data_IF_641196684438
#
_entry.id   IF_641196684438
#
_cell.length_a   1.000
_cell.length_b   1.000
_cell.length_c   1.000
_cell.angle_alpha   90.00
_cell.angle_beta   90.00
_cell.angle_gamma   90.00
#
_symmetry.space_group_name_H-M   'P 1'
#
loop_
_entity.id
_entity.type
_entity.pdbx_description
1 polymer ?
#
# COMPACT_ATOMS: atom_id res chain seq x y z
N UNK A 1 2.76 -4.52 -12.69
CA UNK A 1 2.52 -5.16 -11.47
C UNK A 1 1.53 -4.36 -10.87
N UNK A 2 1.97 -3.39 -10.08
CA UNK A 2 0.80 -2.38 -9.00
C UNK A 2 -0.21 -2.38 -9.92
N UNK A 3 -0.41 -2.00 -11.36
CA UNK A 3 -1.60 -1.82 -12.21
C UNK A 3 -2.31 -3.31 -12.14
N UNK A 4 -1.25 -4.08 -12.17
CA UNK A 4 -2.76 -5.58 -12.44
C UNK A 4 -3.33 -5.87 -11.51
N UNK A 5 -2.45 -6.02 -9.95
CA UNK A 5 -3.00 -6.11 -8.87
C UNK A 5 -4.16 -5.09 -8.67
N UNK A 6 -4.01 -3.86 -8.68
CA UNK A 6 -5.24 -2.88 -8.78
C UNK A 6 -6.47 -3.28 -9.28
N UNK A 7 -6.76 -4.23 -10.28
CA UNK A 7 -7.46 -4.48 -10.90
C UNK A 7 -8.30 -6.06 -10.46
N UNK A 8 -7.38 -6.57 -9.24
CA UNK A 8 -7.93 -8.04 -9.09
C UNK A 8 -7.28 -8.09 -7.54
N UNK A 9 -8.57 -8.81 -6.78
CA UNK A 9 -8.43 -9.22 -5.47
C UNK A 9 -9.18 -10.21 -5.12
N UNK A 10 -8.42 -11.94 -5.48
CA UNK A 10 -9.29 -12.81 -4.86
C UNK A 10 -10.59 -13.28 -5.76
N UNK A 11 -11.22 -14.01 -5.09
CA UNK A 11 -12.74 -13.92 -5.48
C UNK A 11 -13.56 -11.84 -5.99
N UNK A 12 -13.11 -11.73 -5.43
CA UNK A 12 -14.05 -10.23 -5.52
C UNK A 12 -14.75 -10.04 -7.82
N UNK A 13 -15.77 -9.71 -7.16
CA UNK A 13 -16.13 -9.52 -8.74
C UNK A 13 -15.70 -7.49 -8.89
N UNK A 14 -14.78 -7.18 -10.05
CA UNK A 14 -14.36 -5.65 -10.21
C UNK A 14 -16.09 -5.07 -10.72
N UNK A 15 -16.72 -4.18 -10.44
CA UNK A 15 -18.16 -4.20 -10.77
C UNK A 15 -17.68 -2.61 -11.63
N UNK A 16 -16.99 -1.66 -11.27
CA UNK A 16 -16.47 -0.11 -11.30
C UNK A 16 -15.12 0.00 -11.73
N UNK A 17 -15.08 1.25 -12.61
CA UNK A 17 -13.31 1.37 -12.76
C UNK A 17 -13.82 3.64 -12.33
N UNK A 18 -13.53 3.89 -11.24
CA UNK A 18 -13.42 5.38 -11.06
C UNK A 18 -12.25 6.25 -11.36
N UNK A 19 -11.72 7.02 -12.45
CA UNK A 19 -11.16 7.74 -12.72
C UNK A 19 -9.89 6.93 -13.15
N UNK A 20 -8.88 7.38 -13.32
CA UNK A 20 -7.41 6.76 -14.24
C UNK A 20 -6.83 6.49 -12.46
N UNK A 21 -6.82 5.26 -12.25
CA UNK A 21 -5.76 4.14 -11.38
C UNK A 21 -7.34 3.73 -10.00
N UNK A 22 -8.45 3.84 -10.15
CA UNK A 22 -9.44 3.30 -8.92
C UNK A 22 -9.94 2.09 -9.88
N UNK A 23 -10.34 0.69 -8.87
CA UNK A 23 -11.32 0.19 -9.07
C UNK A 23 -11.68 -0.23 -8.18
N UNK A 24 -13.60 -0.73 -8.21
CA UNK A 24 -14.15 -1.45 -7.01
C UNK A 24 -14.67 -2.45 -7.24
N UNK A 25 -14.33 -3.11 -6.20
CA UNK A 25 -14.86 -4.41 -6.30
C UNK A 25 -16.45 -5.18 -4.54
N UNK A 26 -16.94 -5.93 -5.55
CA UNK A 26 -17.87 -6.51 -4.73
C UNK A 26 -17.80 -7.77 -4.88
N UNK A 27 -18.66 -8.50 -3.57
CA UNK A 27 -18.37 -9.80 -3.01
C UNK A 27 -19.60 -10.35 -1.99
N UNK A 28 -20.99 -10.65 -3.16
CA UNK A 28 -22.32 -10.71 -2.18
C UNK A 28 -22.77 -9.19 -1.47
N UNK A 29 -22.74 -8.86 -0.26
CA UNK A 29 -23.25 -7.65 0.25
C UNK A 29 -21.80 -6.90 0.52
N UNK A 30 -20.78 -6.74 0.20
CA UNK A 30 -19.68 -6.36 0.74
C UNK A 30 -18.67 -5.14 -0.70
N UNK A 31 -18.24 -4.34 -0.28
CA UNK A 31 -17.48 -3.40 -0.97
C UNK A 31 -15.91 -3.31 -0.91
N UNK A 32 -14.92 -2.78 -1.97
CA UNK A 32 -13.88 -2.45 -1.44
C UNK A 32 -13.44 -2.04 -2.93
N UNK A 33 -12.67 -0.96 -2.27
CA UNK A 33 -12.03 0.35 -3.51
C UNK A 33 -10.28 -0.46 -3.24
N UNK A 34 -10.09 -0.32 -4.51
CA UNK A 34 -8.36 -0.46 -4.86
C UNK A 34 -8.02 0.44 -5.63
N UNK A 35 -7.11 1.90 -5.44
CA UNK A 35 -6.33 3.10 -5.72
C UNK A 35 -5.16 2.64 -5.97
N UNK A 36 -4.62 2.71 -7.35
CA UNK A 36 -3.56 2.51 -7.64
C UNK A 36 -2.79 4.45 -7.51
N UNK A 37 -1.68 4.47 -6.71
CA UNK A 37 -1.45 6.14 -6.18
C UNK A 37 -0.22 5.96 -6.51
N UNK A 38 0.68 5.33 -7.69
CA UNK A 38 1.84 5.45 -8.11
C UNK A 38 2.24 6.55 -9.02
N UNK A 39 1.51 7.37 -9.41
CA UNK A 39 1.74 7.93 -10.25
C UNK A 39 0.53 9.83 -10.19
N UNK A 40 0.40 9.47 -8.55
CA UNK A 40 -0.24 11.10 -8.07
C UNK A 40 0.30 11.76 -7.41
N UNK A 41 0.16 12.71 -6.66
CA UNK A 41 1.01 13.22 -5.21
C UNK A 41 0.41 12.35 -3.84
N UNK A 42 -0.62 11.49 -4.06
CA UNK A 42 -0.41 10.85 -3.00
C UNK A 42 0.62 9.73 -2.53
N UNK A 43 1.43 9.44 -4.00
CA UNK A 43 2.65 8.32 -3.66
C UNK A 43 3.46 9.36 -2.99
N UNK A 44 3.54 10.59 -3.32
CA UNK A 44 4.83 11.43 -2.85
C UNK A 44 4.39 12.06 -1.58
N UNK A 45 3.46 12.22 -1.20
CA UNK A 45 3.25 12.33 -0.03
C UNK A 45 2.79 10.79 1.96
N UNK A 46 2.25 9.62 0.59
CA UNK A 46 2.34 8.41 1.38
C UNK A 46 3.10 7.45 1.54
N UNK A 47 3.90 7.55 0.32
CA UNK A 47 5.23 6.89 -0.08
C UNK A 47 4.54 4.93 -0.75
N UNK A 48 3.41 5.20 -0.38
CA UNK A 48 2.85 3.32 -1.17
C UNK A 48 2.27 3.75 -2.45
N UNK A 49 2.08 2.40 -3.15
CA UNK A 49 1.74 2.27 -4.17
C UNK A 49 -0.14 1.76 -4.28
N UNK A 50 -0.22 1.50 -3.77
CA UNK A 50 -1.97 0.57 -3.66
C UNK A 50 -2.14 1.02 -2.30
N UNK A 51 -3.42 1.37 -2.13
CA UNK A 51 -4.70 2.37 -0.92
C UNK A 51 -5.89 1.28 -1.14
N UNK A 52 -6.23 0.28 -0.59
CA UNK A 52 -6.93 -0.96 -0.25
C UNK A 52 -8.18 0.31 0.65
N UNK A 53 -9.58 0.21 0.59
CA UNK A 53 -10.65 0.96 1.16
C UNK A 53 -11.82 -0.43 1.12
N UNK A 54 -11.71 -1.05 2.82
CA UNK A 54 -12.73 -2.09 2.86
C UNK A 54 -14.17 -1.63 3.59
N UNK A 55 -15.12 -1.20 3.07
CA UNK A 55 -16.44 -0.54 3.59
C UNK A 55 -16.59 -0.79 4.45
N UNK A 56 -17.38 -2.49 4.60
CA UNK A 56 -18.12 -3.10 5.59
C UNK A 56 -17.07 -2.94 7.19
N UNK A 57 -15.82 -2.50 7.48
CA UNK A 57 -15.13 -2.18 8.61
C UNK A 57 -14.72 -0.95 8.29
N UNK A 58 -14.86 -0.37 7.33
CA UNK A 58 -14.33 1.40 7.64
C UNK A 58 -12.71 0.94 7.65
N UNK A 59 -12.10 0.33 7.26
CA UNK A 59 -10.53 0.13 7.23
C UNK A 59 -10.21 0.83 5.66
N UNK A 60 -8.75 1.34 5.86
CA UNK A 60 -7.88 1.32 5.35
C UNK A 60 -6.70 0.33 5.46
N UNK A 61 -5.67 0.01 4.47
CA UNK A 61 -5.09 -0.71 4.19
C UNK A 61 -3.94 -0.09 3.38
N UNK A 62 -2.35 0.12 3.32
CA UNK A 62 -1.76 1.00 2.43
C UNK A 62 -0.01 0.36 2.39
N UNK A 63 -0.33 -0.64 0.77
CA UNK A 63 0.73 -1.32 0.27
C UNK A 63 1.97 -0.68 -0.45
N UNK A 64 2.86 -0.60 -0.16
CA UNK A 64 4.31 -0.46 -0.69
C UNK A 64 5.07 -1.80 -1.33
N UNK A 65 4.87 -1.30 -3.08
CA UNK A 65 5.58 -2.51 -4.05
C UNK A 65 6.44 -2.29 -4.03
N UNK A 66 7.53 -3.75 -4.06
CA UNK A 66 8.68 -3.81 -4.51
C UNK A 66 9.08 -4.94 -5.20
N UNK A 67 9.81 -4.18 -5.99
CA UNK A 67 10.18 -5.72 -7.48
C UNK A 67 11.43 -6.47 -7.13
N UNK A 68 10.93 -7.72 -6.55
CA UNK A 68 12.41 -8.88 -6.70
C UNK A 68 12.47 -9.19 -7.81
N UNK A 69 13.80 -9.73 -8.01
CA UNK A 69 14.86 -9.50 -9.09
C UNK A 69 15.36 -11.17 -9.31
N UNK A 70 15.67 -11.19 -10.01
CA UNK A 70 16.11 -13.07 -10.33
C UNK A 70 17.86 -12.81 -10.34
N UNK A 71 18.57 -13.34 -9.39
CA UNK A 71 20.08 -13.65 -8.98
C UNK A 71 20.54 -14.95 -8.60
N UNK A 72 21.30 -15.23 -9.34
CA UNK A 72 21.58 -16.91 -9.31
C UNK A 72 20.02 -17.83 -8.98
N UNK A 73 19.80 -18.42 -8.10
CA UNK A 73 18.84 -19.67 -8.03
C UNK A 73 17.08 -19.09 -7.48
N UNK A 74 17.66 -17.76 -7.16
CA UNK A 74 16.68 -16.75 -6.12
C UNK A 74 16.04 -16.02 -6.46
N UNK A 75 15.01 -15.40 -6.24
CA UNK A 75 14.07 -13.71 -6.59
C UNK A 75 14.80 -13.17 -5.26
N UNK A 76 15.28 -11.97 -5.46
CA UNK A 76 15.85 -11.27 -4.32
C UNK A 76 15.59 -10.20 -4.34
N UNK A 77 14.65 -9.31 -3.26
CA UNK A 77 15.00 -7.37 -2.91
C UNK A 77 16.56 -7.30 -2.26
N UNK A 78 16.87 -6.29 -2.70
CA UNK A 78 17.95 -5.58 -2.28
C UNK A 78 17.33 -4.25 -1.46
N UNK A 79 17.92 -3.51 -0.74
CA UNK A 79 17.65 -2.17 0.04
C UNK A 79 19.14 -1.63 -0.08
N UNK A 80 18.98 -1.12 -1.59
CA UNK A 80 19.76 -0.60 -1.92
C UNK A 80 19.40 0.53 -2.89
N UNK A 81 18.24 1.06 -3.10
CA UNK A 81 17.61 2.53 -3.60
C UNK A 81 16.92 3.06 -2.34
N UNK A 82 17.61 4.70 -3.71
CA UNK A 82 17.53 6.54 -2.21
C UNK A 82 15.98 6.50 -2.62
N UNK A 83 15.19 5.52 -3.58
CA UNK A 83 13.70 5.97 -3.44
C UNK A 83 12.61 5.49 -2.34
N UNK A 84 13.09 4.30 -1.98
CA UNK A 84 13.08 3.06 -1.08
C UNK A 84 13.05 3.95 0.68
N UNK A 85 14.35 4.86 1.10
CA UNK A 85 14.43 4.99 2.47
C UNK A 85 13.67 6.57 2.47
N UNK A 86 13.17 6.94 1.55
CA UNK A 86 11.70 8.25 1.67
C UNK A 86 11.01 7.84 1.22
N UNK A 87 10.40 6.49 1.05
CA UNK A 87 9.24 5.58 0.74
C UNK A 87 8.62 5.20 2.42
N UNK A 88 9.99 4.27 2.65
CA UNK A 88 10.19 4.14 4.33
C UNK A 88 9.80 4.94 5.60
N UNK A 89 10.63 6.25 5.23
CA UNK A 89 10.31 7.27 6.38
C UNK A 89 9.11 7.76 6.27
N UNK A 90 8.25 8.10 5.17
CA UNK A 90 6.99 9.10 4.76
C UNK A 90 5.84 7.79 5.62
N UNK A 91 6.24 6.30 5.24
CA UNK A 91 5.42 5.54 5.76
C UNK A 91 5.46 5.41 7.11
N UNK A 92 6.62 4.98 7.67
CA UNK A 92 6.84 5.57 9.76
C UNK A 92 5.79 6.85 10.33
N UNK A 93 6.60 8.18 9.27
CA UNK A 93 6.03 9.26 10.02
C UNK A 93 4.13 9.05 9.60
N UNK A 94 3.99 8.76 9.20
CA UNK A 94 2.14 8.87 9.06
C UNK A 94 1.63 7.73 9.73
N UNK A 95 2.32 6.19 10.10
CA UNK A 95 2.27 5.40 10.51
C UNK A 95 2.03 6.21 12.22
N UNK A 96 3.37 6.80 12.75
CA UNK A 96 2.75 7.60 13.80
C UNK A 96 2.17 8.47 13.80
N UNK A 97 2.00 9.16 12.86
CA UNK A 97 1.01 9.99 13.28
C UNK A 97 -0.63 9.80 13.27
N UNK A 98 -1.21 8.35 12.12
CA UNK A 98 -2.23 7.52 12.50
C UNK A 98 -2.38 7.21 14.07
N UNK A 99 -1.11 6.63 15.01
CA UNK A 99 -1.19 5.57 15.70
C UNK A 99 -1.20 6.40 16.95
N UNK A 100 -0.95 7.77 17.06
CA UNK A 100 -0.94 9.12 18.22
C UNK A 100 -1.86 9.98 18.13
N UNK A 101 -2.82 9.78 17.06
CA UNK A 101 -4.23 10.69 17.07
C UNK A 101 -5.44 9.56 17.82
N UNK A 102 -4.75 8.27 18.11
CA UNK A 102 -5.59 7.25 18.46
C UNK A 102 -5.65 7.68 20.04
N UNK A 103 -4.36 7.94 20.58
CA UNK A 103 -4.41 8.35 22.18
C UNK A 103 -5.38 9.71 22.80
N UNK A 104 -5.48 10.65 21.59
CA UNK A 104 -6.02 11.74 22.09
C UNK A 104 -7.63 11.62 21.84
N UNK A 105 -8.35 10.75 21.35
CA UNK A 105 -9.14 10.44 20.91
C UNK A 105 -10.58 9.73 22.38
N UNK A 106 -11.67 10.25 22.68
CA UNK A 106 -11.89 9.80 23.57
C UNK A 106 -12.80 7.98 22.87
N UNK A 107 -12.80 7.13 23.34
CA UNK A 107 -13.37 5.85 22.52
C UNK A 107 -14.84 5.85 21.79
N UNK A 108 -14.99 6.35 20.83
CA UNK A 108 -16.13 6.32 20.02
C UNK A 108 -16.54 4.54 20.26
N UNK A 109 -17.59 4.35 20.54
CA UNK A 109 -18.38 3.09 21.07
C UNK A 109 -17.70 1.69 20.71
N UNK A 110 -17.16 1.40 21.44
CA UNK A 110 -16.42 0.51 21.54
C UNK A 110 -17.24 -1.20 20.73
N UNK A 111 -17.04 -1.08 19.66
CA UNK A 111 -17.68 -2.35 18.65
C UNK A 111 -16.75 -3.15 18.41
N UNK A 112 -17.12 -4.55 18.53
CA UNK A 112 -16.35 -5.51 18.44
C UNK A 112 -15.42 -5.66 17.15
N UNK A 113 -16.19 -5.12 15.59
CA UNK A 113 -15.56 -4.95 14.56
C UNK A 113 -14.67 -3.96 14.27
N UNK A 114 -14.14 -2.77 15.35
CA UNK A 114 -13.06 -2.19 14.91
C UNK A 114 -12.04 -2.96 15.89
N UNK A 115 -11.68 -4.35 16.61
CA UNK A 115 -10.67 -5.02 17.03
C UNK A 115 -9.73 -5.03 15.66
N UNK A 116 -8.75 -4.78 15.59
CA UNK A 116 -7.61 -5.25 14.57
C UNK A 116 -6.34 -6.50 15.37
N UNK A 117 -6.00 -7.08 14.49
CA UNK A 117 -4.59 -8.13 14.98
C UNK A 117 -3.56 -7.24 15.48
N UNK A 118 -3.52 -6.35 14.74
CA UNK A 118 -2.34 -5.44 14.69
C UNK A 118 -2.81 -3.72 14.27
N UNK A 119 -2.01 -2.66 14.94
CA UNK A 119 -2.94 -1.39 14.48
C UNK A 119 -2.05 -0.55 13.23
N UNK A 120 -1.46 -1.44 12.87
CA UNK A 120 -0.13 -1.41 11.74
C UNK A 120 -1.36 -1.49 9.91
N UNK A 121 -1.46 -0.24 9.61
CA UNK A 121 -2.04 0.06 8.50
C UNK A 121 -1.14 -0.06 7.32
N UNK A 122 0.33 0.19 6.72
CA UNK A 122 1.12 -0.34 6.29
C UNK A 122 1.83 -1.49 6.13
N UNK A 123 1.77 -1.92 4.89
CA UNK A 123 2.35 -3.26 4.28
C UNK A 123 3.30 -3.03 3.31
N UNK A 124 4.64 -3.58 3.42
CA UNK A 124 5.35 -4.06 1.56
C UNK A 124 4.78 -4.71 1.18
N UNK A 125 4.87 -5.00 -0.30
CA UNK A 125 4.46 -6.00 -1.19
C UNK A 125 5.74 -6.68 -1.67
N UNK A 126 6.86 -7.97 -1.53
CA UNK A 126 7.99 -7.63 -1.75
C UNK A 126 7.12 -9.08 -3.30
N UNK A 127 7.00 -8.76 -4.53
CA UNK A 127 6.71 -9.92 -5.59
C UNK A 127 7.70 -10.04 -6.95
N UNK A 128 7.45 -11.07 -7.64
CA UNK A 128 8.11 -10.94 -8.79
C UNK A 128 8.45 -10.33 -9.46
N UNK A 129 9.26 -9.55 -9.94
CA UNK A 129 9.61 -8.32 -11.50
C UNK A 129 8.69 -8.88 -12.93
N UNK A 130 9.30 -10.07 -13.23
CA UNK A 130 8.57 -11.11 -13.90
C UNK A 130 7.00 -11.72 -13.92
N UNK A 131 6.24 -11.33 -14.70
CA UNK A 131 4.76 -11.68 -14.55
C UNK A 131 4.64 -12.97 -15.36
N UNK A 132 4.98 -14.13 -14.84
CA UNK A 132 4.53 -15.07 -16.10
C UNK A 132 3.14 -15.16 -16.85
N UNK A 133 2.12 -14.79 -16.64
CA UNK A 133 0.77 -14.74 -16.75
C UNK A 133 0.19 -13.60 -16.82
N UNK A 134 0.36 -12.44 -17.66
CA UNK A 134 -0.07 -11.15 -17.60
C UNK A 134 -2.28 -11.73 -17.76
N UNK A 135 -2.46 -12.61 -18.32
CA UNK A 135 -3.98 -12.59 -18.91
C UNK A 135 -4.52 -13.45 -17.52
N UNK A 136 -3.89 -13.81 -16.32
CA UNK A 136 -4.25 -13.90 -14.96
C UNK A 136 -5.33 -12.93 -14.31
N UNK A 137 -6.52 -13.03 -13.83
CA UNK A 137 -7.32 -12.39 -13.10
C UNK A 137 -6.89 -12.67 -11.73
N UNK A 138 -6.06 -13.30 -11.46
CA UNK A 138 -5.23 -13.10 -9.93
C UNK A 138 -4.29 -11.82 -9.74
N UNK A 139 -4.27 -11.83 -8.35
CA UNK A 139 -3.23 -10.89 -7.81
C UNK A 139 -1.63 -11.52 -8.28
N UNK A 140 -0.61 -10.95 -8.13
CA UNK A 140 0.54 -11.25 -8.56
C UNK A 140 0.75 -12.31 -7.40
N UNK A 141 1.44 -13.29 -7.41
CA UNK A 141 2.32 -13.87 -6.40
C UNK A 141 3.15 -12.79 -5.67
N UNK A 142 3.24 -13.17 -4.05
CA UNK A 142 4.24 -12.63 -3.74
C UNK A 142 4.25 -12.44 -1.59
N UNK A 143 4.79 -11.98 -1.07
CA UNK A 143 5.02 -11.94 0.16
C UNK A 143 4.31 -10.33 0.85
N UNK A 144 3.62 -10.26 1.82
CA UNK A 144 3.00 -9.04 2.24
C UNK A 144 3.87 -9.54 3.54
N UNK A 145 4.57 -7.93 3.92
CA UNK A 145 5.16 -7.75 5.41
C UNK A 145 4.47 -6.18 5.97
N UNK A 146 3.73 -6.56 7.22
CA UNK A 146 3.07 -5.78 7.97
C UNK A 146 4.86 -4.55 8.24
N UNK A 147 4.71 -3.13 8.35
CA UNK A 147 5.28 -2.44 8.28
C UNK A 147 6.66 -2.47 9.50
N UNK A 148 5.61 -2.81 10.92
CA UNK A 148 6.40 -3.02 12.41
C UNK A 148 7.82 -4.12 11.54
N UNK A 149 7.06 -5.74 11.06
CA UNK A 149 7.79 -6.55 10.80
C UNK A 149 9.47 -6.02 10.23
N UNK A 150 9.01 -5.45 9.22
CA UNK A 150 9.54 -4.65 7.94
C UNK A 150 10.89 -4.45 9.03
N UNK A 151 10.80 -3.39 9.92
CA UNK A 151 11.22 -2.44 10.96
C UNK A 151 12.50 -3.78 11.57
N UNK A 152 12.09 -5.00 11.62
CA UNK A 152 12.57 -6.04 12.57
C UNK A 152 13.42 -6.78 11.13
N UNK A 153 13.40 -6.71 10.28
CA UNK A 153 13.75 -7.60 9.32
C UNK A 153 15.34 -7.05 8.63
N UNK A 154 14.71 -5.92 8.90
CA UNK A 154 15.63 -4.97 8.20
C UNK A 154 17.27 -4.73 8.80
N UNK A 155 16.86 -4.91 10.52
CA UNK A 155 17.66 -4.78 11.49
C UNK A 155 18.54 -5.97 11.48
N UNK A 156 17.82 -7.14 11.45
CA UNK A 156 18.23 -8.84 11.60
C UNK A 156 19.58 -9.46 10.51
N UNK A 157 20.29 -9.82 11.60
CA UNK A 157 21.24 -10.86 10.81
C UNK A 157 21.22 -11.64 9.73
N UNK A 158 19.93 -12.02 9.40
CA UNK A 158 19.27 -13.06 8.51
C UNK A 158 19.16 -12.46 7.37
N UNK A 159 19.70 -10.99 7.38
CA UNK A 159 19.06 -10.41 6.03
C UNK A 159 20.45 -9.93 5.59
N UNK A 160 21.26 -9.63 6.09
CA UNK A 160 22.54 -9.37 6.00
C UNK A 160 23.46 -9.92 4.76
N UNK A 161 23.74 -9.63 3.85
CA UNK A 161 24.38 -10.31 2.52
C UNK A 161 25.43 -10.03 2.87
N UNK A 162 26.66 -11.24 2.08
CA UNK A 162 27.84 -11.21 2.24
C UNK A 162 28.74 -10.08 2.33
N UNK A 163 28.37 -9.13 1.16
CA UNK A 163 28.78 -7.93 1.37
C UNK A 163 28.46 -6.54 2.33
N UNK A 164 28.04 -6.82 2.95
CA UNK A 164 27.23 -6.02 4.55
C UNK A 164 25.83 -5.25 4.12
N UNK A 165 25.44 -5.57 2.36
CA UNK A 165 24.11 -5.13 2.19
C UNK A 165 23.17 -5.58 2.27
N UNK A 166 21.89 -5.52 3.01
CA UNK A 166 20.53 -6.11 3.13
C UNK A 166 20.01 -6.63 1.94
N UNK A 167 19.53 -7.89 1.94
CA UNK A 167 18.43 -8.80 1.19
C UNK A 167 17.49 -9.29 1.71
N UNK A 168 16.34 -9.69 1.21
CA UNK A 168 14.83 -10.38 1.04
C UNK A 168 14.76 -11.32 0.59
N UNK A 169 14.80 -12.30 0.52
CA UNK A 169 14.46 -13.64 0.24
C UNK A 169 13.17 -14.60 0.55
N UNK A 170 12.30 -15.68 -0.21
CA UNK A 170 11.44 -15.98 0.60
C UNK A 170 12.19 -17.38 1.28
N UNK A 171 13.29 -17.58 1.25
CA UNK A 171 13.51 -18.35 2.45
C UNK A 171 14.22 -17.53 4.14
N UNK A 172 14.85 -16.38 4.37
CA UNK A 172 15.20 -15.84 5.03
C UNK A 172 14.04 -14.48 5.37
N UNK A 173 12.72 -14.57 4.70
CA UNK A 173 11.78 -13.89 5.35
C UNK A 173 11.00 -15.37 5.82
N UNK A 174 11.12 -15.25 6.99
CA UNK A 174 10.46 -16.67 7.33
C UNK A 174 9.00 -16.91 7.19
N UNK A 175 8.63 -15.53 8.35
CA UNK A 175 6.89 -15.44 7.83
C UNK A 175 6.93 -14.34 7.12
N UNK A 176 5.47 -14.40 6.50
CA UNK A 176 4.84 -13.30 5.40
C UNK A 176 3.55 -13.61 4.94
N UNK A 177 2.86 -12.74 5.42
CA UNK A 177 1.13 -13.39 4.40
C UNK A 177 1.33 -13.53 2.76
N UNK A 178 0.79 -14.80 2.68
CA UNK A 178 0.29 -14.58 1.03
C UNK A 178 -0.46 -14.08 0.59
N UNK A 179 -0.97 -14.29 -0.58
CA UNK A 179 -2.16 -13.40 -1.42
C UNK A 179 -3.28 -13.65 -0.32
N UNK A 180 -3.30 -15.25 -0.41
CA UNK A 180 -5.04 -15.38 0.15
C UNK A 180 -4.95 -15.60 1.32
N UNK A 181 -3.91 -15.51 2.19
CA UNK A 181 -3.52 -14.80 3.77
C UNK A 181 -4.06 -13.74 4.02
N UNK A 182 -3.69 -12.97 3.20
CA UNK A 182 -3.60 -11.40 3.21
C UNK A 182 -5.39 -10.77 3.10
N UNK A 183 -5.31 -11.49 1.78
CA UNK A 183 -6.84 -11.16 1.25
C UNK A 183 -7.86 -11.40 2.16
N UNK A 184 -7.73 -12.77 2.93
CA UNK A 184 -8.37 -13.30 4.27
C UNK A 184 -8.77 -12.47 5.22
N UNK A 185 -7.76 -12.28 5.79
CA UNK A 185 -7.48 -11.46 7.12
C UNK A 185 -8.00 -10.24 6.84
N UNK A 186 -7.50 -9.25 5.48
CA UNK A 186 -8.66 -8.23 4.94
C UNK A 186 -10.18 -8.31 5.07
N UNK A 187 -10.75 -9.21 4.25
CA UNK A 187 -11.82 -9.66 4.27
C UNK A 187 -12.88 -9.37 5.66
N UNK A 188 -12.01 -10.43 6.31
CA UNK A 188 -12.08 -10.30 7.48
C UNK A 188 -12.21 -9.27 8.91
N UNK A 189 -11.77 -8.09 8.37
CA UNK A 189 -11.22 -7.41 8.92
C UNK A 189 -10.32 -7.08 10.24
N UNK A 190 -9.74 -8.44 10.38
CA UNK A 190 -8.31 -8.15 10.97
C UNK A 190 -7.30 -7.21 10.72
N UNK A 191 -6.77 -7.10 9.40
CA UNK A 191 -5.69 -6.17 9.21
C UNK A 191 -6.60 -4.80 8.73
N UNK A 192 -5.68 -3.84 8.85
CA UNK A 192 -5.95 -2.31 8.53
C UNK A 192 -5.74 -1.09 9.39
N UNK A 193 -6.52 -0.18 8.99
CA UNK A 193 -6.78 0.95 10.22
C UNK A 193 -7.97 0.67 10.98
N UNK A 194 -7.73 0.84 12.20
CA UNK A 194 -9.24 1.45 12.88
C UNK A 194 -10.25 2.17 12.61
N UNK A 195 -11.26 2.13 12.81
CA UNK A 195 -12.16 3.39 12.62
C UNK A 195 -11.96 4.74 12.51
N UNK A 196 -11.37 4.99 13.98
CA UNK A 196 -10.77 6.51 14.28
C UNK A 196 -10.04 6.55 13.68
N UNK A 197 -8.63 5.79 12.98
CA UNK A 197 -7.98 6.42 11.96
C UNK A 197 -8.58 6.75 10.84
N UNK A 198 -9.39 5.74 10.18
CA UNK A 198 -10.29 6.29 9.06
C UNK A 198 -10.31 7.42 8.49
N UNK A 199 -11.05 8.17 9.55
CA UNK A 199 -11.24 10.22 8.97
C UNK A 199 -9.97 10.69 8.76
N UNK A 200 -8.85 10.00 9.51
CA UNK A 200 -7.21 11.13 9.23
C UNK A 200 -7.02 10.30 7.75
N UNK A 201 -6.85 9.13 7.65
CA UNK A 201 -6.54 8.61 6.64
C UNK A 201 -7.13 9.17 5.07
N UNK A 202 -8.66 9.29 5.60
CA UNK A 202 -9.58 10.10 4.39
C UNK A 202 -9.06 11.23 4.31
N UNK A 203 -8.64 12.38 5.17
CA UNK A 203 -8.28 13.56 4.93
C UNK A 203 -7.43 13.57 4.58
N UNK A 204 -6.17 12.92 4.57
CA UNK A 204 -4.81 12.94 4.10
C UNK A 204 -4.76 12.46 2.88
N UNK A 205 -5.66 11.58 2.34
CA UNK A 205 -5.36 10.99 0.72
C UNK A 205 -6.32 12.37 -0.10
N UNK A 206 -7.29 12.43 0.91
CA UNK A 206 -8.35 13.79 0.00
C UNK A 206 -7.29 15.05 -0.46
N UNK A 207 -6.78 15.61 0.57
CA UNK A 207 -5.82 16.64 0.82
C UNK A 207 -4.36 16.40 -0.61
N UNK A 208 -4.05 15.04 -0.15
CA UNK A 208 -2.78 14.85 -0.85
C UNK A 208 -3.44 14.77 -2.84
N UNK A 209 -4.42 14.18 -2.75
CA UNK A 209 -5.28 14.56 -4.32
C UNK A 209 -5.64 16.06 -4.73
N UNK A 210 -5.99 17.13 -3.19
CA UNK A 210 -6.25 18.01 -3.96
C UNK A 210 -5.08 18.97 -4.05
N UNK A 211 -4.17 18.95 -3.97
CA UNK A 211 -2.72 19.80 -3.98
C UNK A 211 -2.24 18.88 -5.07
N UNK A 212 -2.48 18.03 -5.69
CA UNK A 212 -2.15 17.21 -6.99
C UNK A 212 -2.21 18.07 -8.10
N UNK A 213 -4.03 18.27 -7.51
CA UNK A 213 -5.08 18.74 -9.08
C UNK A 213 -4.15 20.40 -9.28
N UNK A 214 -4.35 20.90 -7.85
CA UNK A 214 -3.94 22.80 -7.66
C UNK A 214 -2.51 23.25 -8.63
N UNK A 215 -1.36 22.33 -8.30
CA UNK A 215 -0.57 21.72 -8.56
C UNK A 215 -0.24 21.93 -10.42
N UNK A 216 -0.91 20.66 -11.44
CA UNK A 216 -1.40 20.61 -12.35
C UNK A 216 -1.81 21.63 -12.67
N UNK A 217 -2.57 21.95 -12.38
CA UNK A 217 -3.96 23.63 -12.85
C UNK A 217 -2.77 24.95 -13.08
N UNK A 218 -2.19 25.01 -12.15
CA UNK A 218 -1.03 26.23 -12.09
C UNK A 218 0.23 26.01 -13.23
N UNK A 219 0.45 24.79 -13.34
CA UNK A 219 1.39 24.33 -14.36
C UNK A 219 0.91 24.57 -15.76
N UNK A 220 -0.32 24.28 -16.31
CA UNK A 220 -1.10 24.77 -17.36
C UNK A 220 -1.52 26.08 -17.22
N UNK A 221 -1.69 26.51 -16.55
CA UNK A 221 -1.65 28.39 -16.59
C UNK A 221 -0.46 28.67 -16.96
N UNK A 222 0.67 28.04 -16.52
CA UNK A 222 2.00 28.63 -16.80
C UNK A 222 2.45 28.15 -18.27
N UNK A 223 2.07 26.73 -18.61
CA UNK A 223 2.18 27.16 -20.12
C UNK A 223 1.62 27.74 -21.07
N UNK A 224 -0.11 27.93 -20.54
CA UNK A 224 -0.46 29.22 -21.07
C UNK A 224 -0.51 30.52 -21.59
N UNK A 225 -0.03 30.91 -20.32
CA UNK A 225 0.71 32.12 -20.31
C UNK A 225 1.78 32.46 -21.61
N UNK A 226 2.89 31.87 -20.99
CA UNK A 226 4.24 31.50 -22.12
C UNK A 226 4.14 31.19 -24.08
N UNK A 227 2.84 30.71 -23.86
CA UNK A 227 2.69 30.64 -25.44
C UNK A 227 1.72 31.92 -25.98
N UNK A 228 1.17 32.89 -25.35
CA UNK A 228 0.56 34.35 -25.47
C UNK A 228 1.37 35.30 -25.89
N UNK A 229 2.59 35.00 -25.50
CA UNK A 229 3.92 36.65 -25.23
C UNK A 229 4.88 35.84 -26.20
N UNK A 230 4.16 35.66 -27.90
CA UNK A 230 4.74 35.71 -28.81
C UNK A 230 4.12 36.00 -30.00
#
# INVERSE_FOLDING_TARGET
>A
MIAHDAEAFGEWKKIERHVVGTAVFERGNERLTIMNVNRHAVEQTAGVDLIYYFYKYNSYILVQYKRMLREGDGLMYRLNDVSYEKEFSRMEELEHIFNNNLQLSLPLENSLSNYRLNQGTFYFKLCPAEITDITSTDMIQGMYIPLDYWKLLICSEQTLGPRGGRRMTFNNVERYFTNTLFIQLVQEGWLGSSVENTNIITNFIRRAIEENRSVILSSQESITSSRKSS
#
